data_IF_061353358330
#
_entry.id   IF_061353358330
#
_cell.length_a   1.000
_cell.length_b   1.000
_cell.length_c   1.000
_cell.angle_alpha   90.00
_cell.angle_beta   90.00
_cell.angle_gamma   90.00
#
_symmetry.space_group_name_H-M   'P 1'
#
loop_
_entity.id
_entity.type
_entity.pdbx_description
1 polymer ?
#
# COMPACT_ATOMS: atom_id res chain seq x y z
N UNK A 1 10.02 -23.93 6.96
CA UNK A 1 11.04 -23.30 6.36
C UNK A 1 10.67 -22.05 6.05
N UNK A 2 9.73 -21.40 5.40
CA UNK A 2 9.47 -20.43 4.68
C UNK A 2 8.77 -19.30 5.52
N UNK A 3 8.81 -19.29 6.96
CA UNK A 3 8.20 -18.30 8.07
C UNK A 3 9.79 -17.84 8.18
N UNK A 4 10.52 -18.62 8.89
CA UNK A 4 11.58 -18.27 9.56
C UNK A 4 12.57 -17.17 8.69
N UNK A 5 12.83 -17.94 7.26
CA UNK A 5 13.50 -16.47 6.45
C UNK A 5 12.64 -15.20 5.92
N UNK A 6 11.48 -15.24 6.44
CA UNK A 6 11.00 -14.17 6.21
C UNK A 6 10.78 -13.16 7.29
N UNK A 7 10.99 -13.72 8.57
CA UNK A 7 11.19 -12.99 9.87
C UNK A 7 12.63 -12.03 9.79
N UNK A 8 13.42 -12.94 9.40
CA UNK A 8 14.83 -12.93 9.35
C UNK A 8 14.99 -11.48 8.61
N UNK A 9 14.33 -11.48 7.47
CA UNK A 9 13.94 -11.08 6.07
C UNK A 9 13.41 -9.14 6.70
N UNK A 10 12.34 -9.43 7.49
CA UNK A 10 11.43 -8.36 8.21
C UNK A 10 12.74 -8.19 9.38
N UNK A 11 13.18 -8.40 9.95
CA UNK A 11 13.86 -7.54 10.95
C UNK A 11 15.31 -7.00 10.13
N UNK A 12 15.71 -7.15 9.37
CA UNK A 12 16.67 -6.42 8.39
C UNK A 12 16.15 -5.40 7.43
N UNK A 13 15.07 -5.68 6.67
CA UNK A 13 14.41 -4.61 6.51
C UNK A 13 13.77 -3.22 7.45
N UNK A 14 13.61 -3.48 8.17
CA UNK A 14 13.14 -2.63 9.66
C UNK A 14 14.16 -1.93 9.95
N UNK A 15 15.09 -2.38 10.42
CA UNK A 15 16.52 -2.02 10.43
C UNK A 15 17.58 -0.87 9.92
N UNK A 16 16.92 -1.27 8.62
CA UNK A 16 17.43 -0.53 7.00
C UNK A 16 16.60 0.82 7.25
N UNK A 17 15.47 0.90 7.52
CA UNK A 17 14.25 1.78 7.53
C UNK A 17 14.78 2.85 8.23
N UNK A 18 15.10 2.11 9.71
CA UNK A 18 15.39 3.00 11.00
C UNK A 18 16.56 3.47 10.78
N UNK A 19 17.58 2.82 9.99
CA UNK A 19 18.59 3.77 9.29
C UNK A 19 18.70 4.81 8.66
N UNK A 20 18.01 4.31 7.60
CA UNK A 20 17.71 5.22 6.66
C UNK A 20 16.83 6.88 7.13
N UNK A 21 15.69 6.46 7.78
CA UNK A 21 14.69 7.58 8.75
C UNK A 21 15.80 8.25 9.93
N UNK A 22 16.85 7.66 10.65
CA UNK A 22 17.42 8.71 11.04
C UNK A 22 19.07 9.35 10.72
N UNK A 23 19.37 8.92 9.33
CA UNK A 23 20.26 9.56 8.59
C UNK A 23 19.77 10.94 7.32
N UNK A 24 17.88 10.14 7.36
CA UNK A 24 17.19 11.24 6.34
C UNK A 24 16.86 12.72 7.21
N UNK A 25 16.15 12.15 8.87
CA UNK A 25 16.07 13.79 9.90
C UNK A 25 17.87 14.06 9.98
N UNK A 26 19.00 13.64 10.35
CA UNK A 26 20.09 14.11 10.55
C UNK A 26 20.37 14.82 9.08
N UNK A 27 20.02 14.59 7.77
CA UNK A 27 20.43 15.52 6.44
C UNK A 27 19.43 16.59 6.84
N UNK A 28 17.96 16.29 7.18
CA UNK A 28 17.26 17.42 7.71
C UNK A 28 17.64 18.64 8.66
N UNK A 29 18.17 18.48 9.55
CA UNK A 29 18.50 19.33 10.79
C UNK A 29 19.72 19.86 10.53
N UNK A 30 20.83 19.09 9.47
CA UNK A 30 21.79 20.06 9.27
C UNK A 30 21.46 20.80 8.24
N UNK A 31 21.07 22.00 8.16
CA UNK A 31 20.95 23.09 7.31
C UNK A 31 22.27 24.07 6.69
N UNK A 32 23.19 23.35 6.93
CA UNK A 32 24.39 23.83 6.50
C UNK A 32 25.35 22.57 5.38
N UNK A 33 25.73 23.43 4.15
CA UNK A 33 26.86 22.79 3.88
C UNK A 33 26.60 21.66 2.82
N UNK A 34 26.57 22.11 1.52
CA UNK A 34 25.95 21.20 0.35
C UNK A 34 26.87 19.96 -0.10
N UNK A 35 28.21 20.25 0.54
CA UNK A 35 28.67 18.82 0.20
C UNK A 35 28.57 17.62 0.98
N UNK A 36 28.69 17.86 2.45
CA UNK A 36 28.39 16.93 3.51
C UNK A 36 26.70 16.44 2.93
N UNK A 37 25.62 17.28 2.75
CA UNK A 37 24.58 17.03 2.47
C UNK A 37 24.34 16.08 1.30
N UNK A 38 25.35 16.81 0.10
CA UNK A 38 24.81 15.42 -1.39
C UNK A 38 26.02 13.95 -0.75
N UNK A 39 26.70 13.74 0.10
CA UNK A 39 27.57 12.54 0.49
C UNK A 39 26.49 11.82 1.24
N UNK A 40 25.95 12.22 2.28
CA UNK A 40 24.57 11.84 3.33
C UNK A 40 23.24 11.90 2.12
N UNK A 41 23.10 12.41 1.20
CA UNK A 41 22.22 12.22 0.45
C UNK A 41 22.08 10.88 -0.31
N UNK A 42 23.48 10.61 -1.11
CA UNK A 42 23.93 9.47 -1.80
C UNK A 42 24.01 8.20 -0.77
N UNK A 43 24.36 8.37 0.32
CA UNK A 43 24.71 6.96 0.90
C UNK A 43 23.22 6.76 1.77
N UNK A 44 22.33 7.75 1.75
CA UNK A 44 20.66 7.60 1.80
C UNK A 44 20.12 6.72 0.57
N UNK A 45 20.45 7.25 -0.63
CA UNK A 45 19.92 6.47 -1.60
C UNK A 45 20.89 4.94 -1.61
N UNK A 46 21.81 5.14 -1.78
CA UNK A 46 22.14 3.82 -1.41
C UNK A 46 21.64 2.75 -0.35
N UNK A 47 21.65 3.21 0.71
CA UNK A 47 20.44 2.22 1.48
C UNK A 47 19.40 1.79 1.21
N UNK A 48 18.59 3.10 0.63
CA UNK A 48 17.38 3.05 0.09
C UNK A 48 17.40 1.58 -1.19
N UNK A 49 18.12 1.83 -2.27
CA UNK A 49 18.23 0.75 -2.72
C UNK A 49 18.68 -0.47 -2.18
N UNK A 50 19.17 -0.82 -1.28
CA UNK A 50 19.62 -1.70 -0.63
C UNK A 50 18.23 -2.07 0.11
N UNK A 51 17.62 -1.52 1.04
CA UNK A 51 16.27 -2.09 1.47
C UNK A 51 15.21 -2.31 -0.28
N UNK A 52 15.11 -1.61 -0.83
CA UNK A 52 14.32 -2.20 -2.16
C UNK A 52 15.13 -3.49 -2.84
N UNK A 53 16.17 -3.92 -2.39
CA UNK A 53 16.35 -5.10 -3.53
C UNK A 53 15.61 -6.49 -1.77
N UNK A 54 16.17 -5.97 -0.55
CA UNK A 54 15.44 -6.62 0.34
C UNK A 54 13.78 -6.68 0.73
N UNK A 55 13.19 -5.36 -0.16
CA UNK A 55 11.66 -5.74 -0.14
C UNK A 55 11.39 -6.64 -1.35
N UNK A 56 12.08 -6.78 -2.62
CA UNK A 56 12.26 -7.94 -3.49
C UNK A 56 12.21 -9.19 -3.03
N UNK A 57 13.13 -9.26 -2.12
CA UNK A 57 12.99 -10.40 -1.33
C UNK A 57 12.16 -11.59 -0.55
N UNK A 58 11.63 -10.01 -0.12
CA UNK A 58 10.50 -9.94 1.15
C UNK A 58 9.11 -10.40 0.27
N UNK A 59 9.57 -9.58 -1.35
CA UNK A 59 7.89 -9.36 -2.21
C UNK A 59 7.98 -11.43 -2.70
N UNK A 60 9.40 -11.83 -3.17
CA UNK A 60 9.56 -13.44 -3.83
C UNK A 60 9.01 -14.45 -2.74
N UNK A 61 9.13 -14.06 -0.96
CA UNK A 61 8.74 -15.02 0.00
C UNK A 61 8.03 -15.12 0.27
N UNK A 62 7.13 -14.08 0.01
CA UNK A 62 5.49 -13.36 0.75
C UNK A 62 4.71 -14.35 -0.50
N UNK A 63 5.46 -14.78 -1.91
CA UNK A 63 4.64 -15.23 -2.67
C UNK A 63 4.92 -16.43 -2.79
N UNK A 64 6.10 -16.62 -2.24
CA UNK A 64 6.23 -18.54 -2.46
C UNK A 64 5.37 -19.16 -0.89
N UNK A 65 4.68 -18.58 0.10
CA UNK A 65 4.00 -18.80 0.94
C UNK A 65 3.15 -19.43 0.99
N UNK A 66 2.30 -20.65 1.59
CA UNK A 66 1.44 -21.20 1.83
C UNK A 66 -0.02 -20.05 1.95
N UNK A 67 -1.08 -20.12 1.88
CA UNK A 67 -2.63 -19.55 1.20
C UNK A 67 -3.03 -18.38 2.89
N UNK A 68 -2.85 -19.24 4.09
CA UNK A 68 -3.56 -18.58 5.05
C UNK A 68 -1.96 -17.25 5.55
N UNK A 69 -0.74 -17.49 5.07
CA UNK A 69 0.14 -17.11 5.59
C UNK A 69 0.62 -15.74 4.41
N UNK A 70 0.46 -16.06 3.43
CA UNK A 70 0.44 -15.28 2.16
C UNK A 70 -0.09 -14.12 2.21
N UNK A 71 -1.54 -14.13 2.86
CA UNK A 71 -2.53 -12.88 2.62
C UNK A 71 -1.81 -11.93 3.93
N UNK A 72 -1.19 -12.23 4.91
CA UNK A 72 -0.54 -11.53 6.22
C UNK A 72 0.34 -10.94 5.56
N UNK A 73 1.42 -11.93 5.14
CA UNK A 73 2.89 -11.44 4.35
C UNK A 73 2.85 -10.70 3.32
N UNK A 74 1.39 -10.12 2.08
CA UNK A 74 1.28 -9.69 0.91
C UNK A 74 0.74 -8.32 1.85
N UNK A 75 -0.24 -8.18 2.66
CA UNK A 75 -0.17 -6.99 3.48
C UNK A 75 0.92 -6.27 4.08
N UNK A 76 1.81 -6.75 4.63
CA UNK A 76 2.80 -5.94 5.12
C UNK A 76 3.98 -6.14 3.95
N UNK A 77 4.10 -6.56 3.09
CA UNK A 77 4.82 -5.81 1.96
C UNK A 77 4.12 -4.45 1.38
N UNK A 78 2.76 -4.96 0.81
CA UNK A 78 2.42 -3.36 0.65
C UNK A 78 2.46 -2.34 1.00
N UNK A 79 2.61 -2.52 2.65
CA UNK A 79 3.13 -1.48 3.57
C UNK A 79 4.68 -0.85 3.31
N UNK A 80 5.30 -1.82 3.84
CA UNK A 80 6.85 -1.47 3.54
C UNK A 80 6.98 -0.73 1.93
N UNK A 81 6.22 -1.03 0.91
CA UNK A 81 6.41 -0.73 -0.59
C UNK A 81 6.00 0.86 -0.23
N UNK A 82 4.87 0.99 0.56
CA UNK A 82 4.16 2.30 0.63
C UNK A 82 5.38 3.28 1.34
N UNK A 83 6.18 2.96 2.74
CA UNK A 83 6.88 3.21 3.26
C UNK A 83 8.29 3.77 2.35
N UNK A 84 8.63 2.41 1.80
CA UNK A 84 9.78 2.86 1.15
C UNK A 84 9.79 3.88 -0.29
N UNK A 85 8.46 3.89 -0.64
CA UNK A 85 8.09 5.18 -1.56
C UNK A 85 8.10 6.64 -0.95
N UNK A 86 7.13 6.83 0.22
CA UNK A 86 7.31 7.46 1.14
C UNK A 86 8.76 8.22 1.32
N UNK A 87 9.16 7.54 2.24
CA UNK A 87 11.08 7.88 2.34
C UNK A 87 11.85 8.09 1.18
N UNK A 88 11.71 7.56 -0.08
CA UNK A 88 12.34 8.09 -1.56
C UNK A 88 12.31 9.56 -2.12
N UNK A 89 10.62 9.58 -1.58
CA UNK A 89 9.73 10.76 -1.88
C UNK A 89 10.41 12.33 -1.49
N UNK A 90 10.60 11.77 -0.09
CA UNK A 90 11.41 12.58 0.92
C UNK A 90 12.99 12.42 0.53
N UNK A 91 13.72 11.65 0.41
CA UNK A 91 14.80 11.89 -0.25
C UNK A 91 15.08 12.62 -1.38
N UNK A 92 14.31 12.23 -2.16
CA UNK A 92 14.27 13.08 -3.82
C UNK A 92 14.05 14.64 -3.67
N UNK A 93 13.02 15.11 -2.50
CA UNK A 93 12.52 16.46 -2.39
C UNK A 93 13.88 16.73 -1.61
N UNK A 94 14.72 16.75 -1.13
CA UNK A 94 15.84 16.89 -0.33
C UNK A 94 17.23 17.12 -1.57
N UNK A 95 17.05 16.39 -2.44
CA UNK A 95 18.30 16.24 -3.40
C UNK A 95 17.66 17.56 -4.12
N UNK A 96 15.98 17.62 -5.10
CA UNK A 96 15.86 18.18 -5.97
C UNK A 96 15.37 19.67 -5.79
N UNK A 97 15.58 20.07 -4.09
CA UNK A 97 16.00 21.15 -3.64
C UNK A 97 17.18 21.64 -4.54
N UNK A 98 18.36 21.27 -4.41
CA UNK A 98 19.64 21.64 -4.89
C UNK A 98 19.62 21.56 -6.63
N UNK A 99 18.87 20.96 -7.18
CA UNK A 99 18.75 20.69 -8.90
C UNK A 99 17.72 22.01 -8.97
N UNK A 100 16.54 21.91 -8.68
CA UNK A 100 15.96 23.27 -9.40
C UNK A 100 16.22 24.48 -8.93
N UNK A 101 17.18 25.18 -8.34
CA UNK A 101 17.95 26.61 -8.37
C UNK A 101 18.84 26.59 -9.43
N UNK A 102 19.42 25.23 -9.66
CA UNK A 102 20.69 25.71 -10.91
C UNK A 102 20.07 25.84 -11.85
N UNK A 103 19.19 25.05 -12.67
CA UNK A 103 18.43 24.76 -14.06
C UNK A 103 17.17 26.15 -13.92
N UNK A 104 16.94 26.44 -12.94
CA UNK A 104 16.03 28.14 -13.20
C UNK A 104 16.76 29.27 -13.55
N UNK A 105 17.96 29.10 -12.87
CA UNK A 105 19.30 29.92 -12.85
C UNK A 105 19.80 30.01 -14.31
N UNK A 106 20.00 28.98 -15.00
CA UNK A 106 20.79 28.98 -15.69
C UNK A 106 19.99 28.78 -17.07
N UNK A 107 18.83 29.39 -17.33
CA UNK A 107 17.63 29.09 -18.33
C UNK A 107 17.61 31.01 -18.08
N UNK A 108 17.84 31.46 -17.10
CA UNK A 108 17.76 33.13 -16.71
C UNK A 108 18.96 33.86 -17.22
N UNK A 109 20.10 33.02 -17.65
CA UNK A 109 21.33 33.51 -17.90
C UNK A 109 21.68 33.49 -19.15
N UNK A 110 20.92 32.91 -20.20
CA UNK A 110 21.30 32.73 -21.91
C UNK A 110 21.12 34.09 -22.09
N UNK A 111 22.21 35.14 -22.56
CA UNK A 111 21.82 35.87 -22.99
C UNK A 111 21.41 35.81 -24.38
N UNK A 112 19.68 36.60 -24.80
CA UNK A 112 19.17 36.48 -25.96
C UNK A 112 19.97 37.27 -26.93
N UNK A 113 20.70 37.01 -27.76
CA UNK A 113 21.31 37.50 -28.82
C UNK A 113 20.77 37.73 -30.37
N UNK A 114 20.01 38.57 -30.06
CA UNK A 114 18.88 38.76 -30.84
C UNK A 114 18.81 39.96 -32.02
N UNK A 115 20.62 40.50 -31.75
CA UNK A 115 21.20 41.47 -32.29
C UNK A 115 22.76 41.07 -32.61
N UNK A 116 22.57 40.62 -34.01
CA UNK A 116 23.42 40.27 -35.03
C UNK A 116 23.55 39.80 -35.99
N UNK A 117 23.26 40.70 -37.10
CA UNK A 117 24.07 41.05 -38.65
C UNK A 117 23.51 39.73 -39.69
N UNK A 118 21.80 40.30 -40.51
CA UNK A 118 22.87 39.60 -41.70
C UNK A 118 22.48 40.83 -43.45
N UNK A 119 22.71 40.60 -44.02
CA UNK A 119 23.14 41.25 -44.52
C UNK A 119 21.83 41.18 -46.42
N UNK A 120 22.34 41.96 -47.04
CA UNK A 120 21.40 42.12 -48.50
C UNK A 120 21.02 40.57 -48.79
N UNK A 121 19.68 40.21 -48.49
CA UNK A 121 19.60 38.77 -49.90
C UNK A 121 17.46 39.07 -49.06
N UNK A 122 16.55 39.02 -50.03
CA UNK A 122 15.21 39.29 -50.28
C UNK A 122 14.65 38.76 -48.39
N UNK A 123 14.08 39.78 -47.97
CA UNK A 123 13.33 40.21 -46.38
C UNK A 123 12.17 39.01 -46.87
N UNK A 124 11.37 39.11 -47.92
CA UNK A 124 10.20 38.27 -47.77
C UNK A 124 10.31 36.70 -47.95
N UNK A 125 11.87 36.31 -48.58
CA UNK A 125 12.10 34.98 -48.98
C UNK A 125 12.24 34.07 -47.47
N UNK A 126 12.92 34.72 -46.64
CA UNK A 126 13.50 34.32 -45.30
C UNK A 126 12.31 33.83 -44.20
N UNK A 127 11.52 34.92 -44.88
CA UNK A 127 10.24 35.01 -44.18
C UNK A 127 9.00 33.85 -44.32
N UNK A 128 9.14 33.38 -45.65
CA UNK A 128 8.32 32.91 -45.79
C UNK A 128 8.95 31.22 -45.71
N UNK A 129 10.20 31.08 -45.73
CA UNK A 129 10.75 30.02 -45.31
C UNK A 129 10.32 29.79 -43.72
N UNK A 130 10.76 30.52 -42.94
CA UNK A 130 10.50 30.56 -41.41
C UNK A 130 9.19 30.20 -40.90
N UNK A 131 8.40 30.72 -41.71
CA UNK A 131 6.61 30.38 -41.68
C UNK A 131 6.47 29.30 -42.27
N UNK A 132 6.72 28.53 -43.09
CA UNK A 132 6.87 26.93 -43.58
C UNK A 132 7.57 26.56 -42.61
N UNK A 133 8.92 26.63 -42.16
CA UNK A 133 9.26 25.55 -40.79
C UNK A 133 8.46 25.34 -39.77
N UNK A 134 8.09 26.75 -39.59
CA UNK A 134 6.79 26.79 -38.36
C UNK A 134 5.51 26.11 -38.27
N UNK A 135 5.10 25.94 -39.40
CA UNK A 135 3.94 25.43 -40.01
C UNK A 135 4.48 23.82 -39.93
N UNK A 136 5.65 23.40 -40.80
CA UNK A 136 5.89 22.32 -39.74
C UNK A 136 6.21 21.50 -38.87
N UNK A 137 6.62 22.16 -37.95
CA UNK A 137 6.74 22.13 -36.93
C UNK A 137 5.35 22.19 -35.82
N UNK A 138 4.11 22.89 -36.42
CA UNK A 138 2.89 22.64 -35.64
C UNK A 138 2.31 21.80 -35.91
N UNK A 139 2.75 21.21 -37.31
CA UNK A 139 2.08 19.83 -37.99
C UNK A 139 2.52 18.96 -37.27
N UNK A 140 3.76 18.74 -37.10
CA UNK A 140 3.96 17.57 -36.66
C UNK A 140 3.81 17.07 -34.84
N UNK A 141 3.68 18.29 -34.50
CA UNK A 141 2.96 18.72 -32.87
C UNK A 141 1.79 18.31 -32.99
N UNK A 142 0.83 18.75 -33.98
CA UNK A 142 -0.57 18.49 -33.84
C UNK A 142 -0.54 16.71 -33.98
N UNK A 143 0.24 16.25 -35.03
CA UNK A 143 0.04 15.05 -35.01
C UNK A 143 0.62 13.72 -33.73
N UNK A 144 1.87 14.47 -33.14
CA UNK A 144 1.91 13.98 -31.77
C UNK A 144 0.98 13.79 -30.80
N UNK A 145 0.14 15.31 -31.07
CA UNK A 145 -0.84 15.59 -29.79
C UNK A 145 -2.54 14.40 -30.17
N UNK A 146 -2.32 14.25 -31.75
CA UNK A 146 -3.52 13.31 -31.87
C UNK A 146 -2.87 11.32 -31.14
N UNK A 147 -1.77 11.21 -31.13
CA UNK A 147 -1.34 10.60 -30.85
C UNK A 147 -1.13 9.91 -29.26
N UNK A 148 -1.04 10.90 -28.95
CA UNK A 148 -1.23 10.73 -27.03
C UNK A 148 -2.43 10.72 -26.71
N UNK A 149 -3.31 11.62 -27.92
CA UNK A 149 -4.93 11.44 -27.41
C UNK A 149 -5.41 10.53 -27.26
N UNK A 150 -5.38 9.66 -29.06
CA UNK A 150 -5.74 8.16 -29.01
C UNK A 150 -5.13 6.97 -27.90
N UNK A 151 -3.93 7.15 -27.41
CA UNK A 151 -3.10 6.57 -26.82
C UNK A 151 -3.84 7.00 -25.16
N UNK A 152 -4.05 8.21 -24.80
CA UNK A 152 -5.22 8.46 -23.84
C UNK A 152 -6.83 7.99 -23.85
N UNK A 153 -7.05 7.37 -24.99
CA UNK A 153 -9.00 7.21 -25.04
C UNK A 153 -8.75 5.72 -24.41
N UNK A 154 -7.43 5.07 -25.41
CA UNK A 154 -7.27 3.54 -24.54
C UNK A 154 -7.24 3.70 -23.52
N UNK A 155 -6.08 3.77 -22.59
CA UNK A 155 -6.07 4.23 -21.28
C UNK A 155 -7.42 4.46 -20.26
N UNK A 156 -8.07 5.69 -20.68
CA UNK A 156 -9.47 6.15 -20.21
C UNK A 156 -10.67 4.96 -20.50
N UNK A 157 -10.15 4.12 -21.89
CA UNK A 157 -11.09 2.63 -21.77
C UNK A 157 -10.58 1.56 -21.15
N UNK A 158 -9.54 1.34 -20.65
CA UNK A 158 -9.14 0.08 -19.68
C UNK A 158 -9.36 0.57 -18.42
N UNK A 159 -9.31 1.99 -18.12
CA UNK A 159 -9.75 2.44 -16.28
C UNK A 159 -11.06 2.05 -16.55
N UNK A 160 -11.50 2.45 -17.61
CA UNK A 160 -13.61 2.04 -17.24
C UNK A 160 -13.56 0.92 -17.45
N UNK A 161 -13.16 -0.27 -17.95
CA UNK A 161 -13.39 -1.37 -17.57
C UNK A 161 -12.44 -2.08 -16.08
N UNK A 162 -11.90 -1.55 -15.71
CA UNK A 162 -11.06 -2.02 -14.67
C UNK A 162 -11.91 -1.55 -13.32
N UNK A 163 -12.42 -0.37 -13.25
CA UNK A 163 -13.52 0.51 -12.58
C UNK A 163 -14.91 -0.66 -12.46
N UNK A 164 -15.48 -1.16 -13.72
CA UNK A 164 -16.92 -1.95 -14.23
C UNK A 164 -16.60 -3.31 -12.96
N UNK A 165 -14.94 -3.74 -13.14
CA UNK A 165 -14.61 -4.66 -12.53
C UNK A 165 -14.76 -5.24 -11.11
N UNK A 166 -14.16 -3.53 -10.54
CA UNK A 166 -14.36 -3.56 -8.97
C UNK A 166 -15.33 -3.39 -8.14
N UNK A 167 -16.22 -2.99 -9.54
CA UNK A 167 -17.75 -2.63 -8.89
C UNK A 167 -18.19 -4.09 -8.84
N UNK A 168 -18.01 -4.69 -9.65
CA UNK A 168 -18.66 -6.02 -9.57
C UNK A 168 -18.43 -6.84 -8.25
N UNK A 169 -16.92 -6.59 -8.36
CA UNK A 169 -16.21 -7.40 -7.16
C UNK A 169 -16.49 -6.60 -5.54
N UNK A 170 -16.92 -5.31 -5.45
CA UNK A 170 -17.42 -4.63 -4.23
C UNK A 170 -19.03 -4.89 -3.95
N UNK A 171 -19.79 -5.11 -5.01
CA UNK A 171 -20.66 -5.74 -5.03
C UNK A 171 -21.20 -7.93 -4.49
N UNK A 172 -20.45 -8.04 -5.38
CA UNK A 172 -20.40 -9.69 -5.09
C UNK A 172 -20.07 -9.33 -2.97
N UNK A 173 -19.33 -8.83 -2.66
CA UNK A 173 -18.54 -8.78 -1.31
C UNK A 173 -19.87 -8.30 -0.64
N UNK A 174 -20.42 -7.17 -0.61
CA UNK A 174 -21.52 -6.83 -0.11
C UNK A 174 -22.73 -7.73 -0.03
N UNK A 175 -22.73 -9.06 -0.95
CA UNK A 175 -24.03 -10.20 -0.81
C UNK A 175 -23.27 -11.03 0.13
N UNK A 176 -22.34 -11.40 -0.20
CA UNK A 176 -21.43 -12.17 1.13
C UNK A 176 -21.79 -11.61 2.34
N UNK A 177 -21.34 -10.18 2.80
CA UNK A 177 -21.59 -10.48 3.96
C UNK A 177 -23.17 -10.35 3.64
N UNK A 178 -23.80 -9.45 3.55
CA UNK A 178 -25.38 -9.65 3.63
C UNK A 178 -25.64 -11.23 3.96
N UNK A 179 -25.14 -12.60 3.47
CA UNK A 179 -25.43 -13.89 3.80
C UNK A 179 -24.89 -14.00 4.67
N UNK A 180 -23.29 -13.56 4.90
CA UNK A 180 -22.45 -13.81 5.79
C UNK A 180 -23.44 -13.15 7.64
N UNK A 181 -23.78 -12.18 7.63
CA UNK A 181 -24.96 -11.96 8.74
C UNK A 181 -26.37 -12.23 8.98
N UNK A 182 -27.03 -13.08 7.63
CA UNK A 182 -28.00 -13.76 7.91
C UNK A 182 -27.98 -15.16 8.28
N UNK A 183 -26.63 -15.90 8.03
CA UNK A 183 -25.58 -17.00 8.88
C UNK A 183 -25.40 -16.90 10.02
N UNK A 184 -25.13 -15.49 10.76
CA UNK A 184 -24.30 -15.47 12.08
C UNK A 184 -25.97 -15.34 13.02
N UNK A 185 -26.83 -14.77 12.20
CA UNK A 185 -28.11 -14.61 12.66
C UNK A 185 -29.02 -15.93 12.93
N UNK A 186 -28.90 -16.94 12.06
CA UNK A 186 -29.19 -18.01 11.88
C UNK A 186 -28.13 -19.05 13.20
N UNK A 187 -27.25 -19.15 13.32
CA UNK A 187 -25.84 -19.60 14.13
C UNK A 187 -26.42 -19.16 15.64
N UNK A 188 -26.58 -17.52 15.85
CA UNK A 188 -26.81 -17.64 16.92
C UNK A 188 -28.03 -18.01 17.75
N UNK A 189 -29.13 -18.50 17.07
CA UNK A 189 -30.10 -18.61 17.07
C UNK A 189 -29.99 -20.30 17.54
N UNK A 190 -29.43 -20.92 16.88
CA UNK A 190 -28.82 -22.69 17.25
C UNK A 190 -27.90 -22.68 18.42
N UNK A 191 -26.86 -21.83 18.91
CA UNK A 191 -26.69 -21.98 19.69
C UNK A 191 -27.51 -21.47 21.02
N UNK A 192 -28.56 -20.58 21.11
CA UNK A 192 -29.22 -20.29 22.50
C UNK A 192 -29.96 -21.77 22.66
N UNK A 193 -30.15 -22.51 21.34
CA UNK A 193 -31.54 -23.82 21.13
C UNK A 193 -30.70 -24.46 21.87
N UNK A 194 -29.13 -25.01 21.67
CA UNK A 194 -28.15 -25.37 22.20
C UNK A 194 -28.12 -25.01 23.95
N UNK A 195 -27.93 -23.61 24.07
CA UNK A 195 -27.42 -23.60 25.58
C UNK A 195 -28.57 -24.19 26.21
N UNK A 196 -29.84 -23.78 26.02
CA UNK A 196 -31.03 -24.15 26.71
C UNK A 196 -31.48 -25.46 26.60
N UNK A 197 -30.74 -26.26 25.93
CA UNK A 197 -31.17 -28.21 26.23
C UNK A 197 -30.20 -28.23 27.04
N UNK A 198 -28.74 -27.81 27.02
CA UNK A 198 -27.85 -28.20 28.07
C UNK A 198 -28.38 -27.92 29.58
N UNK A 199 -29.11 -26.64 29.62
CA UNK A 199 -28.85 -25.75 30.75
C UNK A 199 -29.89 -26.73 31.76
N UNK A 200 -31.33 -27.05 30.98
CA UNK A 200 -32.07 -27.89 31.37
C UNK A 200 -31.70 -29.63 31.40
N UNK A 201 -31.35 -29.40 30.44
CA UNK A 201 -30.37 -31.41 31.01
C UNK A 201 -29.19 -30.85 32.49
N UNK A 202 -28.77 -30.09 32.72
CA UNK A 202 -28.51 -29.99 33.75
C UNK A 202 -28.83 -29.80 35.25
N UNK A 203 -30.36 -29.10 35.08
CA UNK A 203 -31.25 -28.58 35.39
C UNK A 203 -31.92 -30.25 36.52
N UNK A 204 -32.10 -30.86 35.16
CA UNK A 204 -32.93 -32.35 35.35
C UNK A 204 -31.63 -33.44 36.15
N UNK A 205 -30.88 -33.24 36.06
CA UNK A 205 -29.54 -33.97 36.44
C UNK A 205 -29.89 -33.60 38.07
N UNK A 206 -30.00 -32.35 38.53
CA UNK A 206 -29.57 -31.85 40.02
C UNK A 206 -30.43 -32.01 40.68
N UNK A 207 -32.14 -32.15 39.60
CA UNK A 207 -33.10 -32.24 40.72
C UNK A 207 -33.36 -33.91 41.24
N UNK A 208 -32.60 -34.75 39.97
CA UNK A 208 -32.97 -36.13 40.24
C UNK A 208 -31.89 -36.53 41.58
N UNK A 209 -30.80 -35.48 41.54
CA UNK A 209 -29.64 -36.09 43.14
C UNK A 209 -30.15 -36.15 44.59
N UNK A 210 -31.05 -34.45 44.30
CA UNK A 210 -31.57 -33.91 45.35
C UNK A 210 -32.66 -34.80 45.87
N UNK A 211 -33.81 -35.43 44.76
CA UNK A 211 -34.37 -36.43 45.14
C UNK A 211 -33.80 -37.37 45.78
N UNK A 212 -32.98 -37.68 45.28
CA UNK A 212 -31.95 -39.42 45.76
C UNK A 212 -32.13 -39.19 47.42
N UNK A 213 -31.23 -37.98 47.67
CA UNK A 213 -30.52 -37.53 48.68
C UNK A 213 -31.69 -37.17 50.24
N UNK A 214 -33.34 -36.51 49.66
CA UNK A 214 -34.38 -36.51 50.34
C UNK A 214 -34.92 -37.96 50.56
N UNK A 215 -35.08 -39.03 50.06
CA UNK A 215 -35.52 -40.23 50.15
C UNK A 215 -34.40 -40.91 51.23
N UNK A 216 -32.91 -41.02 50.74
CA UNK A 216 -32.37 -41.94 51.56
C UNK A 216 -32.21 -41.17 53.30
N UNK A 217 -32.46 -39.74 53.21
CA UNK A 217 -32.26 -38.84 54.24
C UNK A 217 -34.12 -39.49 55.22
N UNK A 218 -34.89 -39.52 54.18
CA UNK A 218 -36.11 -39.84 55.26
C UNK A 218 -36.35 -41.54 55.36
N UNK A 219 -35.56 -42.17 54.35
CA UNK A 219 -35.32 -43.72 55.36
C UNK A 219 -34.63 -43.69 56.63
N UNK A 220 -33.21 -42.49 56.66
CA UNK A 220 -32.53 -43.14 57.80
C UNK A 220 -33.69 -42.20 58.51
N UNK A 221 -34.15 -41.20 59.10
CA UNK A 221 -35.06 -40.19 59.90
C UNK A 221 -36.16 -41.89 59.96
N UNK A 222 -36.45 -42.69 59.65
CA UNK A 222 -37.42 -43.16 59.67
C UNK A 222 -37.43 -44.44 60.62
N UNK A 223 -36.11 -45.26 59.86
CA UNK A 223 -35.20 -46.35 60.79
C UNK A 223 -34.67 -45.88 62.19
N UNK A 224 -34.28 -44.55 62.44
CA UNK A 224 -33.67 -44.01 63.41
C UNK A 224 -34.41 -43.58 64.59
N UNK A 225 -35.21 -43.11 64.23
CA UNK A 225 -36.63 -42.32 64.96
C UNK A 225 -37.70 -43.51 65.68
N UNK A 226 -37.95 -44.66 64.57
CA UNK A 226 -39.04 -45.45 64.38
C UNK A 226 -39.06 -47.01 65.30
N UNK A 227 -37.79 -46.90 65.58
CA UNK A 227 -36.91 -48.17 66.00
C UNK A 227 -36.33 -47.98 67.43
#
# INVERSE_FOLDING_TARGET
>A
MSSEKFEDLEEDFVALMEEIRRKLESAKGRGGIGESKKSLLREVQRKVDQASGVLQELEHEARAAPNPYRVHMNSKTRKYRSELDDINKTAASLAGGVTHVTIARQDLLSPSSVLGDFGAGDPQRSRLLQMNETLDRTTDSLARTFQVAAETDQIGTAVAEELRTQRESLVRTKERLEETDQNLSTSRKILRTMYRRVMTNKMILIMIIVIEICILGALIYWKFIMK
#
